data_IF_251359866507
#
_entry.id   IF_251359866507
#
_cell.length_a   1.000
_cell.length_b   1.000
_cell.length_c   1.000
_cell.angle_alpha   90.00
_cell.angle_beta   90.00
_cell.angle_gamma   90.00
#
_symmetry.space_group_name_H-M   'P 1'
#
loop_
_entity.id
_entity.type
_entity.pdbx_description
1 polymer ?
#
# COMPACT_ATOMS: atom_id res chain seq x y z
N UNK A 1 -16.60 -11.21 3.58
CA UNK A 1 -15.63 -12.30 4.00
C UNK A 1 -15.03 -12.16 5.22
N UNK A 2 -15.17 -13.65 5.21
CA UNK A 2 -14.88 -14.42 6.17
C UNK A 2 -13.19 -14.52 7.12
N UNK A 3 -12.90 -13.20 7.51
CA UNK A 3 -10.85 -13.66 7.54
C UNK A 3 -10.77 -14.42 8.51
N UNK A 4 -9.27 -15.53 7.84
CA UNK A 4 -8.55 -16.31 8.60
C UNK A 4 -8.09 -15.89 9.98
N UNK A 5 -7.78 -14.78 10.09
CA UNK A 5 -6.31 -14.15 11.17
C UNK A 5 -7.70 -13.42 12.03
N UNK A 6 -7.24 -13.33 13.35
CA UNK A 6 -7.82 -12.92 14.46
C UNK A 6 -6.61 -11.84 14.89
N UNK A 7 -7.29 -10.03 14.67
CA UNK A 7 -6.43 -9.32 15.19
C UNK A 7 -6.43 -9.03 16.61
N UNK A 8 -5.22 -8.60 17.24
CA UNK A 8 -5.24 -8.37 18.55
C UNK A 8 -5.39 -7.35 18.91
N UNK A 9 -6.16 -7.11 20.27
CA UNK A 9 -6.64 -5.85 20.43
C UNK A 9 -5.89 -4.99 21.88
N UNK A 10 -5.42 -3.55 21.78
CA UNK A 10 -5.07 -3.05 22.60
C UNK A 10 -5.81 -2.97 23.91
N UNK A 11 -4.80 -3.21 24.84
CA UNK A 11 -5.64 -3.02 26.25
C UNK A 11 -6.10 -2.00 26.74
N UNK A 12 -6.22 -1.03 27.77
CA UNK A 12 -6.67 0.24 28.15
C UNK A 12 -5.54 1.11 28.10
N UNK A 13 -4.50 0.96 27.94
CA UNK A 13 -3.01 1.78 27.71
C UNK A 13 -3.22 1.80 26.28
N UNK A 14 -3.66 1.14 25.37
CA UNK A 14 -3.20 1.30 23.72
C UNK A 14 -2.31 0.52 23.76
N UNK A 15 -1.36 -0.71 24.59
CA UNK A 15 -0.74 -1.30 23.92
C UNK A 15 -0.88 -2.85 23.77
N UNK A 16 -0.72 -3.95 22.50
CA UNK A 16 -1.10 -4.50 21.91
C UNK A 16 -0.06 -5.43 22.63
N UNK A 17 -0.41 -6.63 23.37
CA UNK A 17 0.41 -8.00 23.62
C UNK A 17 0.78 -8.92 22.64
N UNK A 18 1.27 -9.03 21.63
CA UNK A 18 1.96 -10.33 20.85
C UNK A 18 2.68 -11.36 21.92
N UNK A 19 2.78 -12.28 21.36
CA UNK A 19 3.42 -13.51 21.90
C UNK A 19 4.44 -13.28 20.98
N UNK A 20 5.69 -14.19 21.62
CA UNK A 20 6.79 -14.32 21.06
C UNK A 20 7.25 -15.07 19.84
N UNK A 21 6.74 -15.42 19.51
CA UNK A 21 6.41 -16.55 18.28
C UNK A 21 6.17 -15.35 16.93
N UNK A 22 5.17 -14.36 17.38
CA UNK A 22 5.00 -13.16 16.41
C UNK A 22 6.21 -12.15 16.10
N UNK A 23 6.86 -11.54 17.27
CA UNK A 23 7.90 -10.81 17.20
C UNK A 23 8.98 -11.71 16.72
N UNK A 24 9.47 -12.86 16.87
CA UNK A 24 9.85 -13.77 15.85
C UNK A 24 9.35 -13.85 14.49
N UNK A 25 8.33 -13.73 13.82
CA UNK A 25 8.01 -13.48 12.60
C UNK A 25 8.41 -12.54 11.68
N UNK A 26 7.95 -11.23 12.60
CA UNK A 26 8.53 -10.08 12.25
C UNK A 26 9.61 -9.59 12.17
N UNK A 27 10.51 -10.64 13.15
CA UNK A 27 12.28 -10.26 13.00
C UNK A 27 12.63 -11.01 12.02
N UNK A 28 12.25 -12.41 11.16
CA UNK A 28 12.59 -12.52 9.86
C UNK A 28 12.12 -11.66 8.93
N UNK A 29 10.63 -10.93 8.66
CA UNK A 29 10.46 -10.84 7.75
C UNK A 29 10.94 -9.18 7.66
N UNK A 30 11.55 -8.59 8.89
CA UNK A 30 12.10 -7.34 8.56
C UNK A 30 13.50 -7.42 8.01
N UNK A 31 14.69 -8.35 8.81
CA UNK A 31 15.48 -9.09 8.03
C UNK A 31 16.23 -9.25 6.48
N UNK A 32 14.78 -9.87 6.11
CA UNK A 32 14.75 -10.40 4.97
C UNK A 32 14.46 -9.24 3.84
N UNK A 33 12.86 -8.41 4.00
CA UNK A 33 13.01 -7.47 3.50
C UNK A 33 14.13 -6.26 3.27
N UNK A 34 14.35 -5.53 4.05
CA UNK A 34 15.72 -4.66 4.58
C UNK A 34 16.98 -5.48 3.50
N UNK A 35 17.18 -6.59 3.24
CA UNK A 35 18.53 -7.16 2.86
C UNK A 35 17.61 -6.97 0.63
N UNK A 36 16.36 -7.11 0.66
CA UNK A 36 15.60 -7.02 -0.48
C UNK A 36 15.70 -5.54 -1.32
N UNK A 37 15.53 -4.82 -0.27
CA UNK A 37 15.08 -3.53 -0.62
C UNK A 37 16.96 -2.33 -1.22
N UNK A 38 17.50 -3.06 -0.62
CA UNK A 38 18.73 -2.44 -1.24
C UNK A 38 18.89 -2.18 -2.75
N UNK A 39 19.54 -0.71 -3.00
CA UNK A 39 19.17 -0.30 -4.51
C UNK A 39 17.73 -0.50 -4.87
N UNK A 40 16.97 -0.89 -4.69
CA UNK A 40 15.62 -1.28 -5.45
C UNK A 40 14.59 -0.06 -4.45
N UNK A 41 14.70 0.55 -3.58
CA UNK A 41 13.52 1.01 -3.08
C UNK A 41 13.87 2.90 -3.31
N UNK A 42 13.14 3.94 -3.57
CA UNK A 42 13.23 5.15 -3.24
C UNK A 42 13.80 5.64 -2.54
N UNK A 43 14.27 6.73 -2.34
CA UNK A 43 14.60 7.49 -1.30
C UNK A 43 14.18 7.99 -0.32
N UNK A 44 12.99 8.68 -0.64
CA UNK A 44 11.72 9.14 0.17
C UNK A 44 11.50 7.70 1.13
N UNK A 45 11.12 6.49 0.55
CA UNK A 45 10.96 5.20 1.14
C UNK A 45 12.12 5.26 2.42
N UNK A 46 13.29 5.16 1.87
CA UNK A 46 14.10 5.00 2.75
C UNK A 46 14.61 5.80 3.80
N UNK A 47 14.23 7.16 3.41
CA UNK A 47 14.16 8.24 4.91
C UNK A 47 13.10 8.14 5.67
N UNK A 48 12.19 7.71 5.54
CA UNK A 48 10.67 7.35 5.92
C UNK A 48 11.21 6.22 6.62
N UNK A 49 11.43 4.99 6.19
CA UNK A 49 11.98 4.24 6.95
C UNK A 49 12.84 4.32 8.02
N UNK A 50 13.79 4.75 7.91
CA UNK A 50 14.68 5.38 8.97
C UNK A 50 14.25 6.10 10.30
N UNK A 51 13.59 7.64 9.32
CA UNK A 51 12.50 8.16 10.58
C UNK A 51 11.42 7.59 11.36
N UNK A 52 11.24 6.68 10.93
CA UNK A 52 9.95 5.47 11.73
C UNK A 52 10.70 4.42 12.73
N UNK A 53 12.33 4.55 12.45
CA UNK A 53 13.09 3.74 13.66
C UNK A 53 12.22 2.43 13.92
N UNK A 54 12.33 1.88 12.91
CA UNK A 54 10.81 0.27 13.56
C UNK A 54 12.13 -0.84 13.95
N UNK A 55 12.04 -1.47 15.59
CA UNK A 55 12.36 -2.22 15.63
C UNK A 55 12.47 -3.24 15.23
N UNK A 56 13.92 -4.28 15.29
CA UNK A 56 14.44 -5.49 14.60
C UNK A 56 13.88 -6.87 14.87
N UNK A 57 13.81 -6.36 16.43
CA UNK A 57 13.30 -7.52 17.65
C UNK A 57 11.87 -7.93 17.34
N UNK A 58 11.09 -7.26 17.35
CA UNK A 58 9.60 -7.08 18.11
C UNK A 58 8.73 -6.37 17.11
N UNK A 59 7.62 -6.32 17.00
CA UNK A 59 6.50 -5.98 16.56
C UNK A 59 6.49 -4.60 17.14
N UNK A 60 6.57 -3.00 16.24
CA UNK A 60 6.38 -1.89 16.99
C UNK A 60 4.90 -1.61 17.74
N UNK A 61 4.63 -1.14 18.71
CA UNK A 61 3.61 -0.48 18.82
C UNK A 61 3.16 0.53 18.25
N UNK A 62 1.49 0.18 17.65
CA UNK A 62 1.12 1.75 17.35
C UNK A 62 1.55 3.22 17.43
N UNK A 63 1.58 3.72 18.81
CA UNK A 63 2.05 5.06 19.69
C UNK A 63 3.10 4.64 19.38
N UNK A 64 4.59 4.10 18.96
CA UNK A 64 5.87 4.51 18.56
C UNK A 64 5.49 5.06 17.25
N UNK A 65 4.68 4.42 16.44
CA UNK A 65 4.62 5.14 14.61
C UNK A 65 3.60 6.20 14.42
N UNK A 66 2.80 6.50 15.61
CA UNK A 66 2.21 7.84 15.61
C UNK A 66 3.16 9.13 16.27
N UNK A 67 3.57 9.08 17.00
CA UNK A 67 4.57 9.71 17.44
C UNK A 67 5.12 10.41 16.22
N UNK A 68 5.59 9.21 14.93
CA UNK A 68 6.81 9.94 14.14
C UNK A 68 5.91 10.44 12.78
N UNK A 69 4.43 9.80 12.87
CA UNK A 69 3.47 10.51 11.65
C UNK A 69 3.13 11.37 12.11
N UNK A 70 2.81 11.90 12.71
CA UNK A 70 2.33 13.24 14.28
C UNK A 70 2.94 14.07 13.43
N UNK A 71 4.47 13.51 13.97
CA UNK A 71 4.98 15.41 13.81
C UNK A 71 5.44 15.17 12.62
N UNK A 72 5.58 14.25 11.30
CA UNK A 72 6.18 14.26 10.14
C UNK A 72 4.90 15.20 9.23
N UNK A 73 3.70 14.54 9.33
CA UNK A 73 2.68 14.56 8.24
C UNK A 73 1.09 15.37 9.10
N UNK A 74 1.17 14.63 9.89
CA UNK A 74 0.12 15.27 11.14
C UNK A 74 -0.79 13.30 10.62
N UNK A 75 -0.15 12.55 10.13
CA UNK A 75 -0.93 11.77 10.19
C UNK A 75 -0.55 10.40 11.27
N UNK A 76 -1.83 9.60 11.47
CA UNK A 76 -1.44 8.41 12.57
C UNK A 76 -2.12 7.10 12.22
N UNK A 77 -1.71 5.99 12.76
CA UNK A 77 -2.58 4.64 12.37
C UNK A 77 -3.22 4.38 13.45
N UNK A 78 -4.48 3.64 12.71
CA UNK A 78 -5.47 3.11 13.55
C UNK A 78 -5.61 1.29 13.25
N UNK A 79 -5.88 0.76 14.58
CA UNK A 79 -5.75 -0.86 14.58
C UNK A 79 -7.57 -0.41 14.34
N UNK A 80 -7.36 -1.66 13.23
CA UNK A 80 -8.46 -2.62 12.76
C UNK A 80 -8.47 -3.70 12.46
N UNK A 81 -9.35 -4.85 12.41
CA UNK A 81 -9.42 -6.04 11.89
C UNK A 81 -8.94 -6.36 10.84
N UNK A 82 -8.82 -7.27 10.34
CA UNK A 82 -7.71 -7.97 8.91
C UNK A 82 -8.57 -7.34 7.32
N UNK A 83 -9.70 -7.41 7.92
CA UNK A 83 -10.93 -6.65 6.62
C UNK A 83 -11.37 -5.59 7.11
N UNK A 84 -11.80 -4.91 6.49
CA UNK A 84 -13.27 -3.53 6.71
C UNK A 84 -13.40 -2.97 5.61
N UNK A 85 -14.69 -2.54 5.75
CA UNK A 85 -15.65 -1.76 4.75
C UNK A 85 -14.87 -0.64 4.24
N UNK A 86 -15.04 -0.61 2.71
CA UNK A 86 -14.74 0.36 1.78
C UNK A 86 -14.79 1.75 2.57
N UNK A 87 -15.84 1.92 3.46
CA UNK A 87 -16.61 3.37 3.76
C UNK A 87 -15.51 3.56 5.13
N UNK A 88 -15.52 2.65 6.12
CA UNK A 88 -14.64 2.75 6.87
C UNK A 88 -12.98 3.02 6.65
N UNK A 89 -12.44 2.48 5.42
CA UNK A 89 -11.09 2.31 4.30
C UNK A 89 -10.92 3.97 4.29
N UNK A 90 -12.48 4.31 3.51
CA UNK A 90 -12.11 5.51 3.18
C UNK A 90 -12.52 6.79 4.21
N UNK A 91 -12.89 6.24 4.86
CA UNK A 91 -13.33 7.93 6.45
C UNK A 91 -11.74 7.82 7.32
N UNK A 92 -11.15 6.51 7.22
CA UNK A 92 -9.81 6.28 7.94
C UNK A 92 -8.77 7.60 7.30
N UNK A 93 -8.38 7.18 5.88
CA UNK A 93 -7.64 8.15 5.14
C UNK A 93 -8.17 9.56 5.06
N UNK A 94 -9.49 9.49 5.15
CA UNK A 94 -9.94 11.33 4.73
C UNK A 94 -9.89 12.32 6.22
N UNK A 95 -9.62 11.14 6.85
CA UNK A 95 -9.10 11.63 8.62
C UNK A 95 -7.52 11.53 8.95
N UNK A 96 -6.86 11.19 7.96
CA UNK A 96 -5.38 11.37 7.95
C UNK A 96 -5.13 9.84 8.73
N UNK A 97 -5.64 8.68 9.13
CA UNK A 97 -5.57 7.81 9.83
C UNK A 97 -5.16 6.74 8.47
N UNK A 98 -4.45 5.69 8.49
CA UNK A 98 -4.12 4.77 7.83
C UNK A 98 -4.51 3.72 8.73
N UNK A 99 -5.04 2.86 7.99
CA UNK A 99 -5.42 1.61 8.91
C UNK A 99 -4.27 0.66 8.98
N UNK A 100 -4.67 -0.47 10.06
CA UNK A 100 -3.48 -1.25 10.05
C UNK A 100 -4.23 -2.47 11.28
N UNK A 101 -4.29 -3.81 10.18
CA UNK A 101 -4.13 -5.16 11.09
C UNK A 101 -3.46 -5.15 11.60
N UNK A 102 -3.47 -5.78 13.48
CA UNK A 102 -2.89 -5.96 13.84
C UNK A 102 -2.75 -7.06 14.05
N UNK A 103 -2.97 -8.42 13.39
CA UNK A 103 -2.08 -9.57 13.23
C UNK A 103 -0.90 -9.41 12.73
N UNK A 104 -0.07 -10.80 12.99
CA UNK A 104 0.78 -10.95 11.52
C UNK A 104 1.08 -12.40 11.14
N UNK A 105 1.03 -12.63 9.72
CA UNK A 105 1.24 -14.20 9.38
C UNK A 105 1.99 -14.93 10.00
N UNK A 106 1.48 -16.36 9.64
CA UNK A 106 2.04 -17.45 10.14
C UNK A 106 3.58 -17.68 9.29
N UNK A 107 4.15 -18.53 10.13
CA UNK A 107 5.27 -18.39 9.91
C UNK A 107 5.73 -19.28 8.20
N UNK A 108 4.52 -20.06 7.55
CA UNK A 108 4.44 -20.79 6.66
C UNK A 108 3.96 -20.23 5.58
N UNK A 109 3.28 -18.52 5.89
CA UNK A 109 3.44 -17.36 4.93
C UNK A 109 3.98 -16.44 4.93
N UNK A 110 5.17 -16.47 5.00
CA UNK A 110 6.51 -15.66 5.04
C UNK A 110 6.71 -15.03 3.30
N UNK A 111 6.60 -16.26 2.71
CA UNK A 111 6.83 -14.89 1.15
C UNK A 111 5.04 -14.70 0.29
N UNK A 112 4.34 -15.30 0.51
CA UNK A 112 2.84 -14.62 0.02
C UNK A 112 1.52 -14.57 1.48
N UNK A 113 0.66 -13.53 1.40
CA UNK A 113 -0.31 -13.22 2.43
C UNK A 113 -1.02 -12.69 1.91
N UNK A 114 -2.74 -13.14 1.73
CA UNK A 114 -3.74 -12.85 0.75
C UNK A 114 -4.19 -11.46 1.52
N UNK A 115 -4.06 -11.41 3.26
CA UNK A 115 -4.99 -10.77 3.78
C UNK A 115 -3.69 -9.52 4.60
N UNK A 116 -3.57 -8.64 4.17
CA UNK A 116 -2.61 -7.34 4.87
C UNK A 116 -2.50 -7.39 6.48
N UNK A 117 -1.54 -7.95 6.74
CA UNK A 117 -0.84 -7.87 7.75
C UNK A 117 0.05 -6.44 8.80
N UNK A 118 0.21 -6.34 9.76
CA UNK A 118 1.00 -5.19 10.22
C UNK A 118 1.93 -5.25 10.09
N UNK A 119 3.02 -6.02 9.34
CA UNK A 119 4.17 -5.97 8.79
C UNK A 119 3.63 -5.00 7.29
N UNK A 120 3.00 -5.52 6.12
CA UNK A 120 2.53 -5.06 5.29
C UNK A 120 2.08 -3.40 5.88
N UNK A 121 1.00 -3.46 6.68
CA UNK A 121 0.69 -1.89 6.88
C UNK A 121 1.94 -0.71 7.31
N UNK A 122 3.12 -1.42 8.59
CA UNK A 122 3.81 -0.84 8.81
C UNK A 122 5.34 -0.77 7.74
N UNK A 123 5.63 -1.58 7.81
CA UNK A 123 6.79 -1.69 7.23
C UNK A 123 6.47 -1.23 5.52
N UNK A 124 5.59 -1.22 4.87
CA UNK A 124 4.91 -1.34 3.28
C UNK A 124 4.54 0.42 2.82
N UNK A 125 3.80 0.58 3.87
CA UNK A 125 3.00 2.26 4.19
C UNK A 125 3.47 3.36 4.93
N UNK A 126 3.96 2.65 5.99
CA UNK A 126 3.95 4.01 7.19
C UNK A 126 5.34 5.10 6.65
N UNK A 127 6.45 4.19 5.93
CA UNK A 127 7.68 5.13 5.15
C UNK A 127 7.19 6.37 4.96
N UNK A 128 6.13 5.39 3.48
CA UNK A 128 6.21 6.51 2.51
C UNK A 128 4.83 8.01 3.31
N UNK A 129 4.01 7.53 4.24
CA UNK A 129 2.91 8.31 4.47
C UNK A 129 3.55 9.57 5.82
N UNK A 130 5.16 9.45 5.87
CA UNK A 130 6.26 10.70 6.19
C UNK A 130 6.92 11.80 5.34
N UNK A 131 6.49 11.05 3.85
CA UNK A 131 6.86 12.14 2.71
C UNK A 131 5.32 12.88 2.70
N UNK A 132 5.47 14.52 2.26
CA UNK A 132 4.40 15.14 2.59
C UNK A 132 3.45 15.02 1.21
N UNK A 133 3.91 14.93 0.09
CA UNK A 133 3.60 14.63 -1.07
C UNK A 133 2.43 13.51 -1.16
N UNK A 134 2.83 12.42 -0.88
CA UNK A 134 2.11 10.99 -1.08
C UNK A 134 1.57 10.92 0.49
N UNK A 135 1.63 11.44 1.74
CA UNK A 135 0.04 12.21 2.99
C UNK A 135 -0.63 12.42 2.26
N UNK A 136 -0.14 13.75 1.50
CA UNK A 136 -0.96 14.71 1.01
C UNK A 136 -2.08 13.75 -0.35
N UNK A 137 -1.07 13.25 -1.19
CA UNK A 137 -2.24 12.04 -2.24
C UNK A 137 -3.01 11.43 -1.61
N UNK A 138 -2.59 10.33 -0.64
CA UNK A 138 -3.17 9.40 0.08
C UNK A 138 -4.73 10.04 0.71
N UNK A 139 -4.54 11.02 1.84
CA UNK A 139 -5.48 11.88 2.39
C UNK A 139 -6.55 12.09 1.50
N UNK A 140 -6.42 13.20 0.41
CA UNK A 140 -7.28 13.59 -1.27
C UNK A 140 -8.16 11.97 -1.39
N UNK A 141 -7.39 11.12 -2.00
CA UNK A 141 -7.98 10.00 -2.63
C UNK A 141 -8.37 9.47 -1.34
N UNK A 142 -9.01 9.61 0.03
CA UNK A 142 -9.87 9.20 1.16
C UNK A 142 -10.90 10.07 1.21
N UNK A 143 -10.93 11.54 0.88
CA UNK A 143 -11.55 12.46 0.93
C UNK A 143 -12.88 12.07 -0.21
N UNK A 144 -11.96 11.76 -2.21
CA UNK A 144 -12.83 11.40 -2.88
C UNK A 144 -13.58 9.67 -2.82
N UNK A 145 -13.19 8.77 -1.88
CA UNK A 145 -13.44 7.88 -1.98
C UNK A 145 -14.76 7.69 -1.15
N UNK A 146 -14.92 8.48 -0.16
CA UNK A 146 -16.32 9.13 1.09
C UNK A 146 -17.05 9.35 0.45
N UNK A 147 -16.99 10.20 -0.96
CA UNK A 147 -18.07 10.95 -1.64
C UNK A 147 -18.23 10.27 -3.23
N UNK A 148 -17.23 9.26 -3.19
CA UNK A 148 -17.52 8.19 -4.46
C UNK A 148 -18.61 7.71 -4.32
N UNK A 149 -19.15 7.15 -5.54
CA UNK A 149 -20.53 6.32 -5.42
C UNK A 149 -19.89 4.92 -5.42
N UNK A 150 -20.44 3.71 -5.07
CA UNK A 150 -19.89 2.32 -5.24
C UNK A 150 -19.33 1.91 -6.56
N UNK A 151 -19.82 2.02 -7.56
CA UNK A 151 -18.91 1.93 -9.05
C UNK A 151 -17.42 2.73 -9.20
N UNK A 152 -17.84 4.27 -9.00
CA UNK A 152 -16.70 4.98 -8.89
C UNK A 152 -15.06 4.89 -7.74
N UNK A 153 -15.69 3.84 -6.90
CA UNK A 153 -14.68 3.29 -5.80
C UNK A 153 -14.45 2.39 -6.78
N UNK A 154 -14.62 1.34 -7.64
CA UNK A 154 -13.97 0.02 -8.26
C UNK A 154 -12.43 1.11 -9.02
N UNK A 155 -12.85 2.23 -9.73
CA UNK A 155 -12.04 3.26 -10.46
C UNK A 155 -10.81 3.48 -9.70
N UNK A 156 -11.81 3.79 -8.56
CA UNK A 156 -10.15 4.70 -7.25
C UNK A 156 -9.54 3.68 -6.70
N UNK A 157 -10.00 2.30 -6.63
CA UNK A 157 -8.97 1.18 -6.18
C UNK A 157 -7.77 1.00 -7.13
N UNK A 158 -7.98 1.46 -8.51
CA UNK A 158 -7.13 0.79 -9.47
C UNK A 158 -5.79 2.14 -9.39
N UNK A 159 -6.49 3.46 -9.18
CA UNK A 159 -5.31 4.09 -8.89
C UNK A 159 -4.71 4.31 -7.54
N UNK A 160 -6.02 3.32 -6.51
CA UNK A 160 -5.04 2.90 -5.55
C UNK A 160 -3.66 2.22 -5.48
N UNK A 161 -4.34 1.11 -6.20
CA UNK A 161 -3.57 -0.01 -6.45
C UNK A 161 -2.42 0.03 -7.76
N UNK A 162 -2.19 1.35 -8.40
CA UNK A 162 -1.08 1.13 -9.22
C UNK A 162 -0.20 2.42 -8.73
N UNK A 163 -0.70 2.90 -7.55
CA UNK A 163 0.08 4.10 -6.83
C UNK A 163 0.50 3.61 -5.46
N UNK A 164 0.30 3.24 -4.44
CA UNK A 164 0.26 3.02 -3.35
C UNK A 164 0.48 1.88 -2.83
N UNK A 165 0.00 1.06 -3.76
CA UNK A 165 0.17 -0.53 -3.42
C UNK A 165 1.52 -0.89 -4.73
N UNK A 166 1.26 -0.40 -5.75
CA UNK A 166 2.23 -1.19 -6.66
C UNK A 166 3.06 -0.34 -7.35
N UNK A 167 3.61 1.27 -6.63
CA UNK A 167 3.86 1.95 -8.14
C UNK A 167 5.31 2.11 -8.38
N UNK A 168 5.59 2.15 -8.90
CA UNK A 168 7.53 2.47 -9.83
C UNK A 168 7.43 4.17 -9.55
N UNK A 169 8.85 4.52 -9.20
CA UNK A 169 9.36 6.09 -9.78
C UNK A 169 10.63 5.49 -10.32
N UNK A 170 10.66 7.13 -10.86
CA UNK A 170 12.36 7.21 -11.69
C UNK A 170 12.95 7.99 -10.58
N UNK A 171 14.47 7.48 -10.43
CA UNK A 171 15.14 8.41 -9.87
C UNK A 171 16.47 8.52 -10.93
N UNK A 172 17.60 9.24 -10.59
CA UNK A 172 19.02 9.47 -10.95
C UNK A 172 19.67 8.60 -11.02
N UNK A 173 19.42 7.50 -9.76
CA UNK A 173 19.86 5.78 -10.25
C UNK A 173 18.98 4.93 -10.85
N UNK A 174 18.41 5.78 -11.27
CA UNK A 174 17.42 4.11 -12.39
C UNK A 174 15.96 4.30 -11.67
N UNK A 175 15.34 2.98 -12.37
CA UNK A 175 14.03 2.75 -11.24
C UNK A 175 14.24 2.81 -9.97
N UNK A 176 13.20 2.93 -9.17
CA UNK A 176 13.01 2.67 -7.61
C UNK A 176 11.55 2.05 -7.77
N UNK A 177 10.93 1.52 -6.23
CA UNK A 177 10.11 1.15 -5.67
C UNK A 177 9.70 2.06 -4.85
N UNK A 178 8.39 2.71 -4.99
CA UNK A 178 7.69 3.11 -3.48
C UNK A 178 6.37 2.70 -3.10
N UNK A 179 5.77 1.95 -3.79
CA UNK A 179 4.36 0.88 -3.75
C UNK A 179 4.44 0.14 -2.29
N UNK A 180 3.62 -0.06 -1.37
CA UNK A 180 3.63 -0.77 -0.28
C UNK A 180 3.71 -2.27 -0.02
N UNK A 181 2.82 -2.63 -0.70
CA UNK A 181 2.67 -4.12 -1.72
C UNK A 181 3.82 -4.53 -2.26
N UNK A 182 4.94 -3.78 -3.05
CA UNK A 182 6.09 -4.17 -3.55
C UNK A 182 7.04 -4.31 -2.22
N UNK A 183 6.95 -3.01 -1.58
CA UNK A 183 8.51 -2.62 -0.61
C UNK A 183 8.00 -4.14 0.80
N UNK A 184 7.15 -4.43 1.12
CA UNK A 184 6.56 -6.06 1.76
C UNK A 184 6.60 -7.11 1.34
N UNK A 185 7.13 -7.50 0.23
CA UNK A 185 7.09 -8.50 -0.33
C UNK A 185 8.37 -8.59 -1.30
N UNK A 186 8.69 -9.80 -0.67
CA UNK A 186 9.99 -10.40 -1.25
C UNK A 186 9.85 -10.85 -2.68
N UNK A 187 9.21 -11.06 -3.18
CA UNK A 187 8.41 -11.79 -4.65
C UNK A 187 8.76 -10.61 -5.51
N UNK A 188 7.43 -9.87 -4.72
CA UNK A 188 7.53 -8.52 -5.80
C UNK A 188 8.81 -7.78 -5.98
N UNK A 189 9.47 -7.52 -4.76
CA UNK A 189 10.70 -6.43 -4.65
C UNK A 189 11.53 -6.99 -5.29
N UNK A 190 11.27 -8.12 -6.20
CA UNK A 190 12.59 -8.98 -6.95
C UNK A 190 11.60 -8.88 -8.10
N UNK A 191 10.62 -9.38 -8.84
CA UNK A 191 10.03 -9.36 -10.39
C UNK A 191 9.68 -7.74 -10.53
N UNK A 192 9.37 -6.49 -9.55
CA UNK A 192 8.73 -5.83 -10.45
C UNK A 192 10.40 -5.02 -11.49
N UNK A 193 11.67 -4.85 -10.66
CA UNK A 193 12.18 -4.39 -11.37
C UNK A 193 13.10 -5.54 -12.05
N UNK A 194 12.82 -6.58 -12.70
CA UNK A 194 13.11 -8.02 -13.09
C UNK A 194 13.53 -7.94 -14.67
N UNK A 195 12.57 -6.90 -15.09
CA UNK A 195 12.26 -6.75 -16.83
C UNK A 195 11.44 -7.78 -17.38
N UNK A 196 10.42 -8.29 -16.57
CA UNK A 196 9.86 -8.90 -17.02
C UNK A 196 8.44 -8.61 -17.25
N UNK A 197 8.10 -7.66 -16.45
CA UNK A 197 6.35 -7.05 -16.04
C UNK A 197 6.70 -5.97 -17.40
N UNK A 198 5.56 -5.61 -17.72
CA UNK A 198 5.48 -4.23 -18.51
C UNK A 198 5.67 -3.18 -17.84
N UNK A 199 6.31 -2.38 -18.08
CA UNK A 199 6.44 -0.78 -17.57
C UNK A 199 5.83 0.29 -18.34
N UNK A 200 5.13 1.15 -17.79
CA UNK A 200 4.07 2.11 -18.41
C UNK A 200 4.44 3.86 -17.80
N UNK A 201 5.08 4.81 -18.34
CA UNK A 201 4.51 5.78 -18.06
C UNK A 201 3.24 6.35 -16.89
N UNK A 202 3.13 6.91 -15.81
CA UNK A 202 2.23 7.13 -15.14
C UNK A 202 0.88 8.29 -16.11
N UNK A 203 -0.03 7.32 -16.29
CA UNK A 203 -1.05 8.36 -16.89
C UNK A 203 -2.22 8.04 -15.98
N UNK A 204 -3.15 9.31 -15.60
CA UNK A 204 -4.34 8.64 -14.61
C UNK A 204 -5.40 7.93 -15.53
N UNK A 205 -5.84 7.99 -16.49
CA UNK A 205 -6.90 7.89 -17.14
C UNK A 205 -6.22 6.24 -17.62
N UNK A 206 -5.20 5.75 -17.79
CA UNK A 206 -4.61 4.54 -17.95
C UNK A 206 -4.41 3.88 -16.89
N UNK A 207 -4.08 4.32 -15.98
CA UNK A 207 -4.27 3.80 -14.52
C UNK A 207 -5.81 3.53 -13.98
N UNK A 208 -6.78 4.01 -14.53
CA UNK A 208 -8.26 3.92 -13.90
C UNK A 208 -8.58 2.79 -14.85
N UNK A 209 -8.04 2.66 -15.77
CA UNK A 209 -8.78 2.09 -17.14
C UNK A 209 -8.27 0.52 -16.91
N UNK A 210 -6.83 0.33 -15.96
CA UNK A 210 -6.16 -0.84 -16.15
C UNK A 210 -6.45 -1.91 -14.70
N UNK A 211 -6.94 -3.23 -15.92
CA UNK A 211 -7.44 -4.12 -14.57
C UNK A 211 -6.26 -4.79 -13.66
N UNK A 212 -7.02 -5.16 -12.69
CA UNK A 212 -5.23 -6.06 -12.03
C UNK A 212 -6.20 -6.98 -11.27
N UNK A 213 -5.53 -8.48 -10.35
CA UNK A 213 -5.82 -9.23 -9.65
C UNK A 213 -5.00 -9.22 -8.58
N UNK A 214 -4.86 -9.78 -7.89
CA UNK A 214 -4.51 -9.86 -6.37
C UNK A 214 -3.56 -10.66 -6.09
N UNK A 215 -4.10 -12.03 -6.78
CA UNK A 215 -3.62 -13.08 -6.33
C UNK A 215 -2.41 -13.95 -7.45
N UNK A 216 -2.04 -12.96 -8.16
CA UNK A 216 -0.72 -12.99 -9.43
C UNK A 216 0.24 -11.55 -8.99
N UNK A 217 1.43 -12.42 -9.37
CA UNK A 217 2.28 -11.38 -9.80
C UNK A 217 2.20 -9.86 -11.00
N UNK A 218 2.34 -8.95 -10.21
CA UNK A 218 1.33 -7.79 -11.37
C UNK A 218 2.31 -8.20 -13.01
N UNK A 219 1.39 -8.03 -14.31
CA UNK A 219 1.98 -7.77 -15.42
C UNK A 219 2.47 -6.38 -15.69
N UNK A 220 1.72 -5.30 -14.83
CA UNK A 220 2.02 -4.08 -15.29
C UNK A 220 2.25 -3.43 -14.16
N UNK A 221 3.15 -2.38 -14.62
CA UNK A 221 3.23 -1.47 -13.07
C UNK A 221 3.50 0.06 -13.79
N UNK A 222 3.13 1.35 -13.23
CA UNK A 222 3.18 2.31 -13.75
C UNK A 222 4.26 3.38 -13.21
N UNK A 223 4.70 4.09 -13.86
CA UNK A 223 6.06 4.92 -12.99
C UNK A 223 5.94 6.45 -13.15
N UNK A 224 6.10 7.31 -12.06
CA UNK A 224 6.14 7.91 -11.43
C UNK A 224 7.37 8.59 -12.04
N UNK A 225 7.28 9.94 -12.48
CA UNK A 225 8.43 10.92 -12.79
C UNK A 225 9.24 11.07 -11.46
N UNK A 226 8.07 11.71 -10.32
CA UNK A 226 8.69 12.31 -9.25
C UNK A 226 7.02 11.79 -8.87
N UNK A 227 7.25 11.68 -7.22
CA UNK A 227 6.24 12.38 -6.40
C UNK A 227 5.39 13.40 -6.49
N UNK A 228 6.30 14.48 -7.01
CA UNK A 228 5.15 15.35 -7.10
C UNK A 228 3.85 15.67 -8.02
N UNK A 229 4.25 14.58 -9.05
CA UNK A 229 3.10 14.30 -9.59
C UNK A 229 1.86 13.42 -9.07
N UNK A 230 2.04 12.79 -7.87
CA UNK A 230 0.66 12.91 -7.35
C UNK A 230 0.49 13.51 -6.57
N UNK A 231 1.33 14.74 -6.25
CA UNK A 231 1.24 16.02 -5.31
C UNK A 231 0.05 16.99 -5.73
N UNK A 232 0.43 17.02 -7.14
CA UNK A 232 -0.28 17.89 -8.06
C UNK A 232 -1.65 17.58 -8.70
N UNK A 233 -1.73 16.46 -8.24
CA UNK A 233 -3.51 15.63 -8.82
C UNK A 233 -4.16 16.37 -7.34
N UNK A 234 -5.43 17.11 -8.32
CA UNK A 234 -6.58 17.72 -7.66
C UNK A 234 -7.77 16.74 -8.08
N UNK A 235 -8.61 16.67 -7.17
CA UNK A 235 -9.85 16.25 -6.72
C UNK A 235 -10.69 15.92 -8.00
N UNK A 236 -10.67 17.46 -8.46
CA UNK A 236 -11.33 17.49 -9.95
C UNK A 236 -11.12 16.81 -11.33
N UNK A 237 -9.25 16.78 -11.38
CA UNK A 237 -8.59 16.03 -12.42
C UNK A 237 -8.78 14.48 -12.18
N UNK A 238 -9.06 14.06 -11.27
CA UNK A 238 -8.97 13.05 -10.95
C UNK A 238 -10.68 11.88 -11.10
N UNK A 239 -11.62 13.22 -10.63
CA UNK A 239 -13.02 12.18 -10.65
C UNK A 239 -13.44 12.52 -12.63
N UNK A 240 -12.64 13.87 -13.15
CA UNK A 240 -13.15 14.00 -14.72
C UNK A 240 -12.38 12.96 -15.41
N UNK A 241 -10.97 12.26 -14.79
CA UNK A 241 -10.35 11.06 -15.84
C UNK A 241 -11.28 9.62 -15.03
N UNK A 242 -11.67 9.75 -13.85
CA UNK A 242 -12.87 8.55 -13.49
C UNK A 242 -13.90 8.51 -14.38
N UNK A 243 -14.45 10.06 -14.63
CA UNK A 243 -15.73 9.93 -15.85
C UNK A 243 -15.26 9.23 -17.06
N UNK A 244 -14.37 10.16 -17.71
CA UNK A 244 -13.69 9.47 -19.08
C UNK A 244 -13.62 7.83 -18.75
N UNK A 245 -12.52 7.23 -17.73
CA UNK A 245 -12.51 5.67 -17.46
C UNK A 245 -13.92 5.28 -17.79
N UNK A 246 -14.97 5.67 -17.35
CA UNK A 246 -15.88 4.97 -17.09
C UNK A 246 -16.72 4.91 -18.68
N UNK A 247 -16.60 6.04 -19.32
CA UNK A 247 -17.31 6.42 -20.92
C UNK A 247 -16.28 5.05 -21.48
N UNK A 248 -14.86 5.29 -21.77
CA UNK A 248 -14.42 4.66 -22.23
C UNK A 248 -13.84 3.01 -22.49
N UNK A 249 -14.29 2.62 -21.22
CA UNK A 249 -14.54 1.44 -20.28
C UNK A 249 -12.95 0.93 -20.02
N UNK A 250 -13.18 -0.71 -19.78
CA UNK A 250 -11.73 -1.25 -19.13
C UNK A 250 -10.46 -1.70 -20.26
N UNK A 251 -9.02 -1.63 -19.97
CA UNK A 251 -8.70 -1.79 -20.80
C UNK A 251 -8.79 -3.58 -20.94
N UNK A 252 -8.13 -3.86 -22.30
CA UNK A 252 -8.33 -5.76 -21.62
C UNK A 252 -6.93 -6.37 -20.67
N UNK A 253 -7.73 -7.08 -19.92
CA UNK A 253 -6.66 -7.99 -18.86
C UNK A 253 -5.03 -8.18 -19.69
N UNK A 254 -3.76 -8.37 -19.18
CA UNK A 254 -3.16 -8.52 -19.53
C UNK A 254 -2.82 -9.73 -18.57
N UNK A 255 -3.86 -10.37 -18.31
CA UNK A 255 -3.77 -11.97 -17.61
C UNK A 255 -4.70 -12.83 -17.73
N UNK A 256 -4.48 -14.40 -18.04
CA UNK A 256 -5.74 -15.18 -17.90
C UNK A 256 -6.74 -14.94 -17.17
N UNK A 257 -7.64 -15.56 -17.26
CA UNK A 257 -9.70 -15.44 -16.29
C UNK A 257 -8.56 -15.90 -14.99
N UNK A 258 -8.94 -16.03 -13.50
CA UNK A 258 -8.99 -16.66 -12.84
C UNK A 258 -9.86 -18.04 -13.03
N UNK A 259 -9.78 -18.97 -12.67
CA UNK A 259 -9.83 -20.16 -12.89
C UNK A 259 -11.28 -20.45 -11.99
N UNK A 260 -12.83 -20.44 -13.07
CA UNK A 260 -14.07 -20.08 -11.66
C UNK A 260 -14.59 -18.69 -11.23
N UNK A 261 -14.24 -17.21 -12.24
CA UNK A 261 -14.31 -16.27 -11.33
C UNK A 261 -14.53 -15.23 -12.66
N UNK A 262 -15.58 -15.00 -13.57
CA UNK A 262 -15.86 -13.87 -13.97
C UNK A 262 -15.04 -12.29 -13.87
N UNK A 263 -14.11 -12.10 -14.46
CA UNK A 263 -13.43 -10.32 -14.22
C UNK A 263 -14.36 -9.48 -14.13
N UNK A 264 -14.84 -9.16 -12.66
CA UNK A 264 -15.26 -8.15 -12.83
C UNK A 264 -14.76 -6.25 -12.96
#
# INVERSE_FOLDING_TARGET
MTTLYTAYQPDARGVIHYPDEDHGTWQILIARQLGALEGRACDEYLAGLARLGLPRDRIPQLAEINAVLQEATGWSVAAVPALISFDRFFALLANRQFPVATFIRHRDELDYLQEPDIFHEIFGHCAMLTNPAFAHFTHLYGQLGQKASKEERVFLARLYWFTVEFGLIESPAGLRIYGGGILSSIGETAYALSGQPLLQPFDLLEVLRTPYRIDIMQPTYFVLPSLDTLYRLTGEEIMAALAEAKRLGLRPPRFAPAAGKQVS
#
